data_IF_824373853618
#
_entry.id   IF_824373853618
#
_cell.length_a   1.000
_cell.length_b   1.000
_cell.length_c   1.000
_cell.angle_alpha   90.00
_cell.angle_beta   90.00
_cell.angle_gamma   90.00
#
_symmetry.space_group_name_H-M   'P 1'
#
loop_
_entity.id
_entity.type
_entity.pdbx_description
1 polymer ?
#
# COMPACT_ATOMS: atom_id res chain seq x y z
N UNK A 1 5.89 26.96 -9.47
CA UNK A 1 5.17 28.32 -9.36
C UNK A 1 3.65 28.41 -8.76
N UNK A 2 3.77 27.85 -7.42
CA UNK A 2 2.58 28.45 -6.82
C UNK A 2 1.50 28.89 -7.35
N UNK A 3 0.50 28.25 -8.23
CA UNK A 3 -0.81 28.83 -8.72
C UNK A 3 -1.99 29.27 -7.61
N UNK A 4 -1.90 30.90 -7.27
CA UNK A 4 -2.61 31.04 -6.21
C UNK A 4 -4.24 30.69 -6.03
N UNK A 5 -4.70 31.11 -7.62
CA UNK A 5 -5.78 30.33 -7.91
C UNK A 5 -6.06 29.29 -7.58
N UNK A 6 -5.41 28.36 -7.82
CA UNK A 6 -5.82 26.56 -7.54
C UNK A 6 -5.83 26.66 -6.19
N UNK A 7 -4.49 27.08 -5.63
CA UNK A 7 -4.61 26.82 -4.09
C UNK A 7 -5.53 27.30 -3.55
N UNK A 8 -6.04 28.53 -3.78
CA UNK A 8 -7.89 29.19 -2.98
C UNK A 8 -8.82 28.10 -3.43
N UNK A 9 -8.68 27.64 -4.45
CA UNK A 9 -10.09 26.74 -4.69
C UNK A 9 -9.77 25.58 -4.07
N UNK A 10 -8.04 24.99 -4.02
CA UNK A 10 -8.17 24.30 -2.95
C UNK A 10 -8.43 23.76 -0.93
N UNK A 11 -8.18 25.13 -0.93
CA UNK A 11 -8.43 25.45 0.51
C UNK A 11 -10.43 25.57 0.54
N UNK A 12 -10.91 26.22 -0.20
CA UNK A 12 -12.59 26.34 -0.41
C UNK A 12 -12.90 24.94 -0.31
N UNK A 13 -12.51 23.99 -1.23
CA UNK A 13 -13.15 22.88 -1.54
C UNK A 13 -12.61 21.93 -0.11
N UNK A 14 -10.89 21.99 0.72
CA UNK A 14 -11.00 21.43 1.81
C UNK A 14 -12.15 21.45 3.29
N UNK A 15 -12.01 22.58 3.10
CA UNK A 15 -13.14 23.66 4.29
C UNK A 15 -14.41 22.85 4.26
N UNK A 16 -14.80 22.77 2.97
CA UNK A 16 -16.00 22.21 2.90
C UNK A 16 -16.51 20.77 3.28
N UNK A 17 -15.29 19.89 3.00
CA UNK A 17 -15.20 18.67 3.54
C UNK A 17 -14.93 18.42 4.78
N UNK A 18 -14.36 19.81 5.90
CA UNK A 18 -14.59 19.90 7.24
C UNK A 18 -15.52 19.19 7.69
N UNK A 19 -16.67 19.44 7.17
CA UNK A 19 -17.72 19.00 8.11
C UNK A 19 -17.90 17.43 8.47
N UNK A 20 -17.04 16.21 7.70
CA UNK A 20 -17.40 15.13 7.54
C UNK A 20 -15.45 14.54 8.47
N UNK A 21 -14.99 15.33 9.06
CA UNK A 21 -13.60 15.08 9.40
C UNK A 21 -13.27 14.59 10.49
N UNK A 22 -14.31 14.49 11.58
CA UNK A 22 -14.16 13.78 12.72
C UNK A 22 -13.24 15.02 13.73
N UNK A 23 -12.26 14.49 14.59
CA UNK A 23 -12.33 15.99 15.77
C UNK A 23 -11.31 16.97 15.36
N UNK A 24 -10.36 16.74 14.10
CA UNK A 24 -9.61 17.18 13.68
C UNK A 24 -10.25 18.78 13.26
N UNK A 25 -9.56 19.76 13.00
CA UNK A 25 -10.30 21.22 12.53
C UNK A 25 -9.31 21.69 12.11
N UNK A 26 -8.01 20.89 11.29
CA UNK A 26 -7.28 21.49 10.85
C UNK A 26 -7.29 20.89 9.39
N UNK A 27 -6.70 21.47 8.01
CA UNK A 27 -6.36 20.99 6.90
C UNK A 27 -4.88 21.54 6.42
N UNK A 28 -4.94 20.41 5.84
CA UNK A 28 -3.06 20.61 5.02
C UNK A 28 -3.61 20.52 3.47
N UNK A 29 -2.74 21.83 3.09
CA UNK A 29 -3.24 21.93 1.80
C UNK A 29 -1.30 21.59 0.92
N UNK A 30 -1.21 20.87 0.00
CA UNK A 30 0.33 20.98 -0.91
C UNK A 30 0.18 20.79 -2.15
N UNK A 31 1.10 20.27 -2.57
CA UNK A 31 1.45 20.24 -4.27
C UNK A 31 0.95 18.57 -4.30
N UNK A 32 -0.10 18.23 -5.57
CA UNK A 32 0.00 17.49 -5.75
C UNK A 32 1.02 16.55 -7.32
N UNK A 33 1.19 15.10 -6.28
CA UNK A 33 2.66 14.81 -6.61
C UNK A 33 2.03 14.05 -8.04
N UNK A 34 2.04 14.26 -9.02
CA UNK A 34 1.43 13.18 -10.38
C UNK A 34 1.96 12.43 -10.52
N UNK A 35 2.60 11.20 -10.39
CA UNK A 35 2.88 10.10 -11.20
C UNK A 35 2.19 8.55 -10.29
N UNK A 36 3.45 7.47 -10.62
CA UNK A 36 3.14 6.56 -9.88
C UNK A 36 3.49 6.26 -8.61
N UNK A 37 3.14 5.86 -7.84
CA UNK A 37 2.62 5.67 -6.23
C UNK A 37 3.35 4.29 -5.49
N UNK A 38 3.99 4.28 -4.98
CA UNK A 38 4.53 3.34 -4.06
C UNK A 38 4.75 3.05 -2.60
N UNK A 39 4.93 2.18 -2.25
CA UNK A 39 5.00 2.14 -0.79
C UNK A 39 6.15 1.12 -0.37
N UNK A 40 7.57 1.73 0.54
CA UNK A 40 8.35 1.25 1.33
C UNK A 40 8.06 0.34 2.91
N UNK A 41 8.61 -1.09 2.76
CA UNK A 41 8.93 -1.41 4.18
C UNK A 41 10.19 -1.45 4.38
N UNK A 42 10.43 -1.13 5.45
CA UNK A 42 11.55 -1.08 6.24
C UNK A 42 11.81 -1.44 7.77
N UNK A 43 12.71 -2.03 8.10
CA UNK A 43 13.12 -2.29 9.48
C UNK A 43 14.11 -1.82 10.14
N UNK A 44 14.11 -0.81 11.14
CA UNK A 44 14.69 0.01 11.86
C UNK A 44 15.82 -0.87 13.29
N UNK A 45 16.68 -0.77 13.64
CA UNK A 45 17.54 -1.30 14.76
C UNK A 45 18.61 -0.71 14.75
N UNK A 46 18.73 0.02 16.14
CA UNK A 46 19.51 0.63 16.64
C UNK A 46 20.48 2.11 15.70
N UNK A 47 19.30 2.59 15.44
CA UNK A 47 19.46 3.74 14.10
C UNK A 47 19.98 3.39 12.93
N UNK A 48 19.86 1.83 12.60
CA UNK A 48 20.20 1.45 11.30
C UNK A 48 19.40 0.57 10.72
N UNK A 49 18.55 1.61 9.71
CA UNK A 49 17.65 1.14 8.76
C UNK A 49 17.94 0.27 7.77
N UNK A 50 17.12 -0.69 7.38
CA UNK A 50 16.84 -1.14 6.16
C UNK A 50 15.97 -1.38 5.32
N UNK A 51 16.16 -1.37 4.13
CA UNK A 51 14.92 -1.27 3.02
C UNK A 51 14.62 -2.99 2.69
N UNK A 52 13.59 -3.16 2.96
CA UNK A 52 13.24 -5.03 3.06
C UNK A 52 12.27 -4.81 1.54
N UNK A 53 11.30 -4.28 1.33
CA UNK A 53 10.92 -4.16 -0.17
C UNK A 53 10.25 -3.30 -0.76
N UNK A 54 10.53 -2.53 -1.97
CA UNK A 54 9.72 -1.41 -2.73
C UNK A 54 8.67 -2.30 -3.25
N UNK A 55 7.48 -2.03 -3.17
CA UNK A 55 6.19 -2.31 -4.21
C UNK A 55 5.51 -0.95 -4.39
N UNK A 56 4.98 -1.35 -5.99
CA UNK A 56 3.86 -0.28 -6.60
C UNK A 56 2.22 -0.88 -6.28
N UNK A 57 2.09 1.04 -6.07
CA UNK A 57 0.83 1.11 -5.26
C UNK A 57 -0.46 1.70 -6.50
N UNK A 58 0.00 1.55 -7.41
CA UNK A 58 -0.81 2.05 -8.96
C UNK A 58 -0.21 3.74 -9.48
N UNK A 59 -1.47 4.24 -10.03
CA UNK A 59 -1.11 5.85 -10.01
C UNK A 59 -2.52 6.58 -9.96
N UNK A 60 -2.89 6.67 -8.87
CA UNK A 60 -4.36 7.03 -8.53
C UNK A 60 -4.14 8.91 -9.22
N UNK A 61 -4.78 9.23 -9.84
CA UNK A 61 -5.05 10.16 -10.63
C UNK A 61 -6.31 11.53 -9.47
N UNK A 62 -7.07 11.04 -8.40
CA UNK A 62 -8.01 12.01 -7.54
C UNK A 62 -9.13 11.38 -7.94
N UNK A 63 -9.91 12.53 -7.57
CA UNK A 63 -10.25 13.21 -6.74
C UNK A 63 -10.04 12.16 -5.37
N UNK A 64 -10.34 11.61 -4.90
CA UNK A 64 -9.51 10.00 -3.71
C UNK A 64 -8.92 9.50 -4.11
N UNK A 65 -8.15 9.06 -3.28
CA UNK A 65 -7.53 8.48 -3.30
C UNK A 65 -7.49 6.42 -2.55
N UNK A 66 -8.51 5.86 -3.38
CA UNK A 66 -8.54 4.83 -2.44
C UNK A 66 -7.64 3.93 -3.37
N UNK A 67 -7.37 2.79 -2.10
CA UNK A 67 -6.76 1.49 -2.64
C UNK A 67 -7.48 0.95 -3.26
N UNK A 68 -6.16 0.42 -4.28
CA UNK A 68 -6.72 -0.73 -5.02
C UNK A 68 -5.98 -1.86 -5.28
N UNK A 69 -4.54 -2.00 -5.77
CA UNK A 69 -3.29 -3.39 -5.98
C UNK A 69 -2.44 -2.76 -5.00
N UNK A 70 -1.58 -3.65 -4.42
CA UNK A 70 -0.20 -3.52 -3.96
C UNK A 70 0.87 -4.73 -4.52
N UNK A 71 2.20 -4.58 -5.17
CA UNK A 71 2.87 -5.53 -6.17
C UNK A 71 3.73 -5.40 -5.76
N UNK A 72 4.79 -6.29 -5.27
CA UNK A 72 6.18 -6.12 -4.67
C UNK A 72 6.59 -7.44 -5.93
N UNK A 73 7.79 -7.23 -6.48
CA UNK A 73 8.86 -5.71 -6.53
C UNK A 73 8.04 -4.91 -7.31
N UNK A 74 8.68 -3.36 -7.54
CA UNK A 74 8.41 -2.09 -7.65
C UNK A 74 8.24 -2.19 -9.24
N UNK A 75 9.11 -2.82 -10.06
CA UNK A 75 9.19 -3.20 -11.39
C UNK A 75 9.73 -1.53 -11.62
N UNK A 76 10.54 -0.71 -11.26
CA UNK A 76 11.24 0.13 -11.96
C UNK A 76 12.65 -0.54 -11.88
N UNK A 77 13.78 0.91 -12.61
CA UNK A 77 14.88 0.50 -12.86
C UNK A 77 15.50 0.36 -11.14
N UNK A 78 17.29 -0.34 -11.76
CA UNK A 78 17.98 -0.25 -10.08
C UNK A 78 18.26 1.30 -9.97
N UNK A 79 18.19 2.29 -11.03
CA UNK A 79 18.72 3.71 -10.48
C UNK A 79 17.93 4.19 -9.56
N UNK A 80 16.20 4.23 -10.28
CA UNK A 80 15.03 4.86 -9.50
C UNK A 80 14.74 4.26 -7.85
N UNK A 81 14.92 2.62 -8.15
CA UNK A 81 14.90 2.02 -6.95
C UNK A 81 15.80 2.57 -5.82
N UNK A 82 17.17 3.01 -5.78
CA UNK A 82 18.35 3.56 -5.47
C UNK A 82 18.04 4.42 -4.79
N UNK A 83 17.12 5.47 -5.90
CA UNK A 83 16.88 6.99 -5.64
C UNK A 83 15.60 7.08 -4.51
N UNK A 84 14.84 6.05 -4.73
CA UNK A 84 13.87 5.44 -3.23
C UNK A 84 14.76 5.01 -2.36
N UNK A 85 15.54 4.31 -2.14
CA UNK A 85 16.28 3.21 -1.08
C UNK A 85 16.66 4.85 -0.02
N UNK A 86 17.48 5.70 -0.81
CA UNK A 86 18.60 6.83 -0.61
C UNK A 86 17.10 7.71 0.36
N UNK A 87 15.93 8.32 -0.97
CA UNK A 87 15.87 9.50 0.18
C UNK A 87 15.02 8.72 1.40
N UNK A 88 14.14 7.81 1.58
CA UNK A 88 13.45 6.95 2.70
C UNK A 88 14.77 6.57 4.12
N UNK A 89 16.12 6.43 3.45
CA UNK A 89 16.85 5.97 4.56
C UNK A 89 17.49 7.80 4.96
N UNK A 90 17.53 8.79 4.39
CA UNK A 90 17.50 10.17 4.71
C UNK A 90 16.04 10.53 5.98
N UNK A 91 14.88 10.01 5.15
CA UNK A 91 14.19 10.83 6.01
C UNK A 91 13.73 9.84 7.49
N UNK A 92 14.54 8.86 7.44
CA UNK A 92 14.60 7.89 9.21
C UNK A 92 14.94 8.96 9.81
N UNK A 93 16.81 8.99 9.00
CA UNK A 93 17.37 9.90 10.37
C UNK A 93 17.08 11.04 10.36
N UNK A 94 16.20 11.78 9.77
CA UNK A 94 15.71 13.25 9.87
C UNK A 94 14.31 13.39 10.84
N UNK A 95 13.86 12.01 10.77
CA UNK A 95 12.68 11.79 11.76
C UNK A 95 13.15 10.78 13.04
N UNK A 96 14.62 10.86 13.37
CA UNK A 96 14.91 10.35 14.65
C UNK A 96 14.63 8.74 14.80
N UNK A 97 13.80 7.67 13.47
CA UNK A 97 13.85 6.73 13.87
C UNK A 97 15.03 5.78 13.97
N UNK A 98 14.77 5.06 15.25
CA UNK A 98 15.61 4.28 16.22
C UNK A 98 15.68 2.81 16.16
N UNK A 99 14.28 2.46 15.95
CA UNK A 99 14.15 1.21 16.08
C UNK A 99 12.75 0.57 15.70
N UNK A 100 12.17 -0.32 14.89
CA UNK A 100 10.45 -0.93 14.79
C UNK A 100 10.78 -0.93 13.22
N UNK A 101 9.56 -1.27 12.74
CA UNK A 101 9.43 -1.16 11.21
C UNK A 101 8.64 0.21 10.45
N UNK A 102 9.12 0.84 9.33
CA UNK A 102 8.30 1.39 8.81
C UNK A 102 8.17 1.38 8.00
N UNK A 103 6.31 1.94 7.15
CA UNK A 103 5.69 1.82 5.92
C UNK A 103 5.76 3.58 5.47
N UNK A 104 6.38 3.14 4.07
CA UNK A 104 6.53 4.90 3.84
C UNK A 104 5.69 4.44 2.40
N UNK A 105 4.95 6.05 2.36
CA UNK A 105 4.47 6.06 1.10
C UNK A 105 5.56 6.82 -0.14
N UNK A 106 4.92 7.02 -1.20
CA UNK A 106 5.93 7.77 -1.97
C UNK A 106 5.60 7.95 -3.28
N UNK A 107 5.74 9.13 -3.96
CA UNK A 107 5.50 9.14 -5.61
C UNK A 107 6.58 9.48 -5.95
N UNK A 108 6.84 9.14 -7.65
CA UNK A 108 7.49 9.39 -8.58
C UNK A 108 7.24 11.04 -9.18
N UNK A 109 7.20 11.73 -9.47
CA UNK A 109 7.09 12.91 -10.57
C UNK A 109 7.43 12.30 -11.66
N UNK A 110 6.82 13.62 -12.93
CA UNK A 110 7.55 13.54 -14.28
C UNK A 110 8.60 13.06 -14.46
N UNK A 111 9.73 13.59 -13.42
CA UNK A 111 11.01 13.34 -13.99
C UNK A 111 11.85 12.21 -13.42
N UNK A 112 11.02 11.43 -12.36
CA UNK A 112 11.62 10.00 -11.52
C UNK A 112 11.85 10.70 -10.56
N UNK A 113 11.49 12.07 -9.97
CA UNK A 113 12.13 11.82 -8.48
C UNK A 113 11.02 12.13 -7.17
N UNK A 114 11.81 11.06 -6.46
CA UNK A 114 10.70 10.91 -5.28
C UNK A 114 10.33 11.95 -4.31
N UNK A 115 9.25 11.69 -3.86
CA UNK A 115 8.58 12.79 -3.00
C UNK A 115 8.15 11.70 -2.28
N UNK A 116 8.33 11.84 -0.80
CA UNK A 116 7.45 10.88 0.42
C UNK A 116 6.39 11.84 0.90
N UNK A 117 5.24 10.90 0.46
CA UNK A 117 3.60 11.60 1.13
C UNK A 117 3.73 11.55 2.67
N UNK A 118 3.52 9.48 3.21
CA UNK A 118 3.61 9.27 4.80
C UNK A 118 5.02 8.54 4.82
N UNK A 119 5.31 8.27 6.39
CA UNK A 119 5.93 7.61 6.99
C UNK A 119 5.12 7.23 8.82
N UNK A 120 4.89 5.91 8.46
CA UNK A 120 4.80 5.50 9.70
C UNK A 120 5.45 4.49 10.20
N UNK A 121 5.52 4.44 11.77
CA UNK A 121 6.08 3.62 12.35
C UNK A 121 5.66 2.35 12.98
N UNK A 122 5.42 1.28 11.63
CA UNK A 122 4.35 0.35 11.68
C UNK A 122 4.52 -0.79 11.06
N UNK A 123 4.00 -1.52 11.36
CA UNK A 123 3.75 -2.44 9.77
C UNK A 123 2.92 -1.92 8.55
N UNK A 124 2.88 -2.21 7.23
CA UNK A 124 1.99 -1.38 6.38
C UNK A 124 0.58 -2.46 6.09
N UNK A 125 -0.82 -1.92 6.12
CA UNK A 125 -1.76 -2.36 5.83
C UNK A 125 -2.31 -3.13 6.61
N UNK A 126 -1.83 -3.10 8.37
CA UNK A 126 -2.16 -4.09 9.69
C UNK A 126 -1.92 -5.54 9.38
N UNK A 127 -1.20 -5.74 8.27
CA UNK A 127 0.01 -7.16 8.46
C UNK A 127 -0.32 -7.71 7.12
N UNK A 128 -0.75 -6.77 5.78
CA UNK A 128 -0.69 -6.94 4.39
C UNK A 128 0.84 -7.04 4.41
N UNK A 129 1.66 -5.55 4.71
CA UNK A 129 2.66 -6.04 4.11
C UNK A 129 3.48 -7.00 4.65
N UNK A 130 3.89 -7.90 5.82
CA UNK A 130 4.07 -8.48 6.48
C UNK A 130 4.12 -9.88 5.85
N UNK A 131 2.39 -9.88 5.36
CA UNK A 131 2.63 -11.11 4.10
C UNK A 131 3.23 -11.07 2.96
N UNK A 132 3.38 -9.77 2.81
CA UNK A 132 3.58 -9.81 0.86
C UNK A 132 5.42 -10.38 1.05
N UNK A 133 6.16 -8.60 2.15
CA UNK A 133 7.23 -9.17 2.09
C UNK A 133 8.00 -11.18 2.35
N UNK A 134 7.08 -11.45 3.04
CA UNK A 134 7.83 -12.98 3.43
C UNK A 134 7.13 -13.75 2.18
N UNK A 135 6.28 -13.42 1.72
CA UNK A 135 5.84 -14.05 0.35
C UNK A 135 7.39 -13.49 -0.75
N UNK A 136 7.60 -12.29 -1.04
CA UNK A 136 8.23 -11.97 -2.34
C UNK A 136 10.03 -12.13 -1.37
N UNK A 137 10.32 -12.41 -0.01
CA UNK A 137 11.80 -12.19 0.01
C UNK A 137 11.84 -13.22 0.93
N UNK A 138 10.94 -14.20 1.32
CA UNK A 138 11.78 -14.71 2.45
C UNK A 138 11.72 -14.29 3.95
N UNK A 139 11.52 -13.06 4.08
CA UNK A 139 11.69 -12.66 5.52
C UNK A 139 10.02 -12.64 6.48
N UNK A 140 10.74 -13.38 7.44
CA UNK A 140 9.30 -13.48 8.20
C UNK A 140 9.54 -11.52 8.84
N UNK A 141 8.60 -10.90 8.53
CA UNK A 141 8.16 -9.54 9.12
C UNK A 141 8.03 -9.10 10.05
N UNK A 142 7.31 -9.95 11.04
CA UNK A 142 6.72 -10.15 12.07
C UNK A 142 7.63 -10.79 13.27
N UNK A 143 8.32 -11.86 12.75
CA UNK A 143 9.32 -12.11 13.76
C UNK A 143 10.73 -11.14 13.84
N UNK A 144 10.84 -10.29 12.78
CA UNK A 144 11.85 -8.89 12.73
C UNK A 144 11.21 -7.99 13.87
N UNK A 145 9.92 -8.06 13.55
CA UNK A 145 9.40 -6.73 14.06
C UNK A 145 9.36 -7.15 15.75
N UNK A 146 9.12 -8.30 16.19
CA UNK A 146 9.07 -9.03 17.09
C UNK A 146 10.56 -8.70 17.89
N UNK A 147 11.43 -9.15 17.35
CA UNK A 147 12.73 -9.35 18.00
C UNK A 147 13.13 -7.84 18.29
N UNK A 148 13.11 -6.75 17.45
CA UNK A 148 13.11 -5.56 17.72
C UNK A 148 12.12 -4.83 18.85
N UNK A 149 11.10 -5.51 18.67
CA UNK A 149 10.20 -4.75 20.13
C UNK A 149 10.92 -5.83 21.76
N UNK A 150 11.31 -6.59 21.62
CA UNK A 150 11.59 -7.13 22.33
C UNK A 150 13.72 -7.08 22.93
N UNK A 151 14.18 -6.15 21.98
CA UNK A 151 15.63 -6.04 22.17
C UNK A 151 16.68 -6.50 21.87
N UNK A 152 16.26 -7.62 20.87
CA UNK A 152 16.94 -8.62 20.40
C UNK A 152 17.12 -8.38 18.52
N UNK A 153 18.50 -8.23 18.03
CA UNK A 153 18.83 -8.09 16.75
C UNK A 153 18.00 -8.95 15.86
N UNK A 154 17.60 -7.81 15.16
CA UNK A 154 16.68 -8.50 13.59
C UNK A 154 17.56 -9.30 13.08
N UNK A 155 17.14 -10.42 12.51
CA UNK A 155 17.86 -10.86 11.73
C UNK A 155 18.14 -10.67 10.14
N UNK A 156 17.30 -9.84 10.03
CA UNK A 156 17.78 -8.84 8.33
C UNK A 156 19.02 -8.12 8.59
N UNK A 157 19.33 -7.80 9.54
CA UNK A 157 20.63 -7.23 10.10
C UNK A 157 21.84 -8.25 9.90
N UNK A 158 21.88 -9.39 9.20
CA UNK A 158 22.78 -10.35 9.23
C UNK A 158 22.83 -10.61 7.90
N UNK A 159 22.45 -10.40 6.85
CA UNK A 159 22.65 -10.51 5.20
C UNK A 159 23.30 -9.14 5.17
N UNK A 160 23.93 -9.11 3.65
CA UNK A 160 24.17 -7.90 2.96
C UNK A 160 23.30 -7.27 2.06
N UNK A 161 22.16 -7.95 1.78
CA UNK A 161 21.46 -7.83 0.90
C UNK A 161 19.77 -8.27 1.02
N UNK A 162 18.68 -7.46 0.69
CA UNK A 162 17.50 -8.49 0.61
C UNK A 162 17.22 -8.38 -0.77
N UNK A 163 17.14 -9.80 -0.86
CA UNK A 163 16.53 -9.74 -2.31
C UNK A 163 14.99 -10.44 -2.79
N UNK A 164 14.42 -9.89 -3.64
CA UNK A 164 12.87 -10.43 -3.67
C UNK A 164 13.47 -11.51 -5.27
N UNK A 165 12.47 -12.85 -4.61
CA UNK A 165 12.71 -14.19 -4.96
C UNK A 165 11.68 -14.33 -6.11
N UNK A 166 10.54 -14.16 -5.88
CA UNK A 166 8.99 -13.92 -6.32
C UNK A 166 7.98 -12.94 -6.11
N UNK A 167 7.31 -12.67 -6.77
CA UNK A 167 6.25 -11.27 -7.03
C UNK A 167 5.20 -11.84 -6.06
N UNK A 168 4.91 -10.67 -5.72
CA UNK A 168 3.39 -11.31 -4.51
C UNK A 168 3.28 -9.69 -4.25
N UNK A 169 1.45 -9.87 -4.32
CA UNK A 169 0.88 -8.55 -4.56
C UNK A 169 -0.34 -8.89 -3.55
N UNK A 170 -1.46 -7.86 -3.27
CA UNK A 170 -2.50 -7.50 -3.10
C UNK A 170 -3.72 -6.88 -3.92
N UNK A 171 -4.94 -7.61 -4.47
CA UNK A 171 -5.76 -7.05 -5.19
C UNK A 171 -6.82 -6.85 -3.90
N UNK A 172 -7.22 -5.49 -4.20
CA UNK A 172 -8.61 -4.85 -3.30
C UNK A 172 -9.63 -5.42 -4.32
N UNK A 173 -10.80 -6.06 -3.95
CA UNK A 173 -12.05 -6.26 -4.51
C UNK A 173 -12.86 -4.70 -4.90
N UNK A 174 -12.49 -4.69 -5.50
CA UNK A 174 -13.38 -3.44 -5.92
C UNK A 174 -15.70 -2.95 -5.81
N UNK A 175 -15.83 -2.34 -5.18
CA UNK A 175 -16.77 -2.49 -4.83
C UNK A 175 -18.30 -2.35 -6.13
N UNK A 176 -17.90 -1.60 -7.67
CA UNK A 176 -18.40 -1.31 -8.46
C UNK A 176 -20.23 -1.22 -8.86
N UNK A 177 -20.50 -0.61 -7.56
CA UNK A 177 -22.14 0.17 -7.31
C UNK A 177 -22.17 0.25 -6.07
N UNK A 178 -23.61 0.62 -6.06
CA UNK A 178 -23.95 0.75 -4.61
C UNK A 178 -25.37 -0.24 -4.43
N UNK A 179 -26.01 -0.26 -3.09
CA UNK A 179 -26.55 -0.65 -2.86
C UNK A 179 -26.43 -2.17 -1.42
N UNK A 180 -27.47 -2.76 -1.11
CA UNK A 180 -27.25 -4.37 -0.05
C UNK A 180 -26.65 -5.27 -0.63
N UNK A 181 -25.31 -5.82 -0.07
CA UNK A 181 -24.11 -6.62 -0.53
C UNK A 181 -25.74 -7.83 -0.76
N UNK A 182 -25.85 -8.63 -1.70
CA UNK A 182 -26.57 -9.81 -1.80
C UNK A 182 -25.41 -11.14 -1.25
N UNK A 183 -24.22 -10.48 -2.29
CA UNK A 183 -22.95 -11.60 -2.32
C UNK A 183 -21.90 -11.30 -3.12
N UNK A 184 -21.07 -11.68 -2.57
CA UNK A 184 -19.09 -11.38 -2.85
C UNK A 184 -19.10 -12.46 -4.16
N UNK A 185 -19.49 -12.88 -5.31
CA UNK A 185 -19.33 -13.56 -5.94
C UNK A 185 -17.46 -14.10 -6.45
N UNK A 186 -17.59 -15.44 -6.65
CA UNK A 186 -16.04 -15.71 -7.12
C UNK A 186 -15.08 -16.11 -6.22
N UNK A 187 -14.87 -15.30 -4.74
CA UNK A 187 -14.28 -15.65 -3.61
C UNK A 187 -13.55 -17.47 -3.23
N UNK A 188 -14.42 -18.21 -3.78
CA UNK A 188 -14.02 -19.40 -3.15
C UNK A 188 -13.78 -20.28 -4.31
N UNK A 189 -14.03 -19.83 -5.55
CA UNK A 189 -13.12 -20.10 -6.88
C UNK A 189 -11.65 -19.52 -6.72
N UNK A 190 -11.32 -18.50 -6.36
CA UNK A 190 -10.09 -18.39 -6.52
C UNK A 190 -9.35 -18.11 -5.35
N UNK A 191 -10.13 -18.85 -4.14
CA UNK A 191 -9.28 -18.97 -2.81
C UNK A 191 -8.40 -20.56 -3.45
N UNK A 192 -8.97 -21.24 -4.47
CA UNK A 192 -8.54 -22.76 -4.61
C UNK A 192 -7.51 -22.47 -5.55
N UNK A 193 -6.99 -21.45 -5.95
CA UNK A 193 -6.03 -21.10 -7.19
C UNK A 193 -4.52 -21.29 -6.10
N UNK A 194 -3.84 -21.76 -6.63
CA UNK A 194 -2.29 -22.40 -6.37
C UNK A 194 -1.81 -21.32 -5.96
N UNK A 195 -1.60 -19.68 -6.46
CA UNK A 195 -0.98 -18.77 -6.50
C UNK A 195 -1.58 -17.73 -5.39
N UNK A 196 -2.88 -18.13 -4.67
CA UNK A 196 -3.49 -17.34 -3.94
C UNK A 196 -2.97 -17.89 -2.22
N UNK A 197 -2.30 -16.72 -1.70
CA UNK A 197 -1.84 -17.26 -0.31
C UNK A 197 -2.99 -17.17 0.90
N UNK A 198 -3.84 -15.97 0.33
CA UNK A 198 -5.05 -15.64 1.64
C UNK A 198 -6.25 -14.93 0.98
N UNK A 199 -7.39 -14.84 1.63
CA UNK A 199 -8.56 -14.11 1.16
C UNK A 199 -8.85 -13.64 2.69
N UNK A 200 -9.13 -11.91 2.67
CA UNK A 200 -9.23 -11.22 3.73
C UNK A 200 -10.58 -10.56 3.20
N UNK A 201 -11.94 -11.44 3.76
CA UNK A 201 -13.28 -11.39 3.45
C UNK A 201 -13.82 -9.86 4.95
N UNK A 202 -14.12 -8.84 4.28
CA UNK A 202 -14.39 -7.81 5.26
C UNK A 202 -15.91 -6.98 5.42
N UNK A 203 -16.52 -7.84 4.43
CA UNK A 203 -17.82 -7.37 4.01
C UNK A 203 -18.68 -8.89 4.00
N UNK A 204 -20.28 -8.60 4.11
CA UNK A 204 -21.33 -9.87 3.79
C UNK A 204 -22.31 -9.37 3.58
N UNK A 205 -22.86 -10.19 2.97
CA UNK A 205 -24.51 -9.89 2.42
C UNK A 205 -25.38 -9.46 3.72
N UNK A 206 -26.02 -8.46 2.89
CA UNK A 206 -27.09 -7.66 4.15
C UNK A 206 -26.06 -6.23 4.68
N UNK A 207 -25.08 -6.13 4.08
CA UNK A 207 -23.80 -4.68 4.40
C UNK A 207 -24.50 -3.76 2.99
N UNK A 208 -24.16 -2.37 3.32
CA UNK A 208 -24.39 -1.32 2.47
C UNK A 208 -23.64 -0.92 2.57
N UNK A 209 -22.91 -0.83 0.82
CA UNK A 209 -22.34 0.07 0.15
C UNK A 209 -23.27 1.51 -0.59
N UNK A 210 -22.73 2.42 -0.18
CA UNK A 210 -22.96 4.22 -0.12
C UNK A 210 -22.86 4.26 -2.04
N UNK A 211 -23.60 5.22 -2.19
CA UNK A 211 -22.88 5.90 -3.80
C UNK A 211 -21.92 6.69 -3.53
N UNK A 212 -20.96 6.87 -4.57
CA UNK A 212 -19.90 7.22 -4.56
C UNK A 212 -20.03 8.68 -4.52
N UNK A 213 -19.13 9.38 -4.00
CA UNK A 213 -18.19 9.52 -3.34
C UNK A 213 -17.74 8.27 -2.15
N UNK A 214 -19.14 8.46 -1.42
CA UNK A 214 -18.81 7.60 -0.01
C UNK A 214 -17.59 6.65 0.24
N UNK A 215 -17.27 6.67 1.05
CA UNK A 215 -16.37 5.16 1.22
C UNK A 215 -17.04 3.92 1.90
N UNK A 216 -17.55 3.04 1.94
CA UNK A 216 -18.04 2.08 2.53
C UNK A 216 -17.11 1.12 3.34
N UNK A 217 -15.95 0.95 3.01
CA UNK A 217 -14.69 0.34 3.08
C UNK A 217 -14.45 -0.96 2.05
N UNK A 218 -13.83 -1.82 2.20
CA UNK A 218 -13.11 -2.56 1.30
C UNK A 218 -13.97 -4.26 1.41
N UNK A 219 -14.39 -4.63 0.31
CA UNK A 219 -15.31 -5.54 0.39
C UNK A 219 -14.28 -7.46 0.58
N UNK A 220 -12.82 -7.00 -0.41
CA UNK A 220 -12.35 -8.40 0.29
C UNK A 220 -11.10 -8.13 -0.59
N UNK A 221 -9.95 -8.73 0.31
CA UNK A 221 -8.33 -8.98 -0.03
C UNK A 221 -8.19 -9.91 -0.53
N UNK A 222 -7.54 -9.63 -1.77
CA UNK A 222 -6.72 -11.24 -2.26
C UNK A 222 -5.17 -10.79 -2.21
N UNK A 223 -4.55 -12.16 -1.48
CA UNK A 223 -3.07 -11.93 -1.53
C UNK A 223 -2.97 -12.98 -2.46
N UNK A 224 -2.03 -12.82 -2.96
CA UNK A 224 -1.27 -13.71 -3.88
C UNK A 224 0.63 -13.54 -4.04
N UNK A 225 1.04 -14.77 -4.70
CA UNK A 225 2.62 -15.04 -4.96
C UNK A 225 2.42 -15.51 -6.40
N UNK A 226 3.20 -15.24 -7.17
CA UNK A 226 3.64 -15.44 -8.41
C UNK A 226 5.26 -15.58 -9.21
N UNK A 227 5.25 -16.05 -10.27
CA UNK A 227 6.90 -16.39 -10.48
C UNK A 227 7.45 -15.00 -10.63
N UNK A 228 6.71 -13.79 -11.21
CA UNK A 228 7.20 -12.99 -11.96
C UNK A 228 5.63 -12.21 -11.63
N UNK A 229 6.95 -10.09 -12.05
CA UNK A 229 5.55 -9.30 -11.87
C UNK A 229 4.38 -9.20 -12.94
N UNK A 230 4.90 -9.98 -14.18
CA UNK A 230 3.66 -9.70 -15.75
C UNK A 230 2.76 -11.12 -15.29
N UNK A 231 3.03 -12.54 -14.35
CA UNK A 231 2.48 -13.39 -14.37
C UNK A 231 1.34 -12.59 -13.19
N UNK A 232 2.05 -11.79 -12.09
CA UNK A 232 1.24 -11.32 -11.06
C UNK A 232 0.15 -10.15 -11.59
N UNK A 233 0.30 -9.31 -12.33
CA UNK A 233 -0.48 -8.56 -13.14
C UNK A 233 -1.17 -9.38 -14.09
N UNK A 234 -1.24 -10.10 -14.70
CA UNK A 234 -2.22 -11.07 -15.40
C UNK A 234 -3.28 -11.50 -14.52
N UNK A 235 -2.58 -12.05 -13.45
CA UNK A 235 -3.30 -12.53 -12.15
C UNK A 235 -4.80 -11.53 -11.70
N UNK A 236 -3.98 -10.38 -11.27
CA UNK A 236 -4.76 -9.14 -10.92
C UNK A 236 -5.75 -8.82 -12.14
N UNK A 237 -6.00 -9.00 -13.11
CA UNK A 237 -6.49 -8.53 -14.34
C UNK A 237 -7.71 -9.41 -14.61
N UNK A 238 -7.30 -11.12 -14.54
CA UNK A 238 -8.13 -11.98 -14.39
C UNK A 238 -9.22 -11.91 -12.85
N UNK A 239 -8.72 -11.37 -11.97
CA UNK A 239 -9.58 -11.01 -10.56
C UNK A 239 -10.79 -10.21 -11.38
N UNK A 240 -10.27 -9.47 -11.99
CA UNK A 240 -11.50 -8.30 -12.46
C UNK A 240 -12.74 -9.14 -12.81
N UNK A 241 -12.48 -10.38 -14.00
CA UNK A 241 -13.38 -11.01 -14.25
C UNK A 241 -14.24 -11.85 -13.45
N UNK A 242 -13.55 -12.50 -12.86
CA UNK A 242 -13.65 -13.08 -11.78
C UNK A 242 -14.51 -13.34 -10.43
N UNK A 243 -14.01 -11.78 -9.79
CA UNK A 243 -14.80 -11.22 -8.70
C UNK A 243 -15.51 -10.52 -9.19
N UNK A 244 -16.95 -10.28 -8.10
CA UNK A 244 -17.74 -9.21 -8.59
C UNK A 244 -18.51 -9.09 -7.50
N UNK A 245 -18.93 -8.04 -6.65
CA UNK A 245 -20.03 -7.58 -5.39
C UNK A 245 -21.35 -7.41 -6.47
N UNK A 246 -22.16 -8.76 -5.96
CA UNK A 246 -23.50 -8.42 -6.32
C UNK A 246 -24.77 -7.83 -5.95
N UNK A 247 -25.39 -6.81 -5.88
CA UNK A 247 -26.14 -5.77 -5.46
C UNK A 247 -27.83 -6.69 -5.23
N UNK A 248 -28.77 -6.17 -4.52
CA UNK A 248 -29.98 -6.61 -4.43
C UNK A 248 -31.09 -4.85 -5.08
#
# INVERSE_FOLDING_TARGET
MVDHDELAHAIVRSAAAMTDLGPSTEVVVEEFIAGPEFAVEAMTFAGASRILSIGYKGQPQGPFFEESIYQIPSGLDLKRENDIRRVVLEAHRALDIDSGPTHTELRLDADGTPHILEIGARIGGSGVSAALVSAATGIDFFAEVLAAATGRRPSVFDHETTSVVQAAGNYIVPCRGSGVIQEIRGLDMVSQRSAVLDIVQMMWPGEVILPYPAFSGYPAFVLSAHADLGELRDFHHQLDADISVVYA
#
